data_IF_320309901238
#
_entry.id   IF_320309901238
#
_cell.length_a   1.000
_cell.length_b   1.000
_cell.length_c   1.000
_cell.angle_alpha   90.00
_cell.angle_beta   90.00
_cell.angle_gamma   90.00
#
_symmetry.space_group_name_H-M   'P 1'
#
loop_
_entity.id
_entity.type
_entity.pdbx_description
1 polymer ?
#
# COMPACT_ATOMS: atom_id res chain seq x y z
N UNK A 1 10.23 -9.77 19.40
CA UNK A 1 9.80 -10.04 18.76
C UNK A 1 8.53 -10.87 19.14
N UNK A 2 7.20 -10.38 18.50
CA UNK A 2 5.92 -11.02 18.88
C UNK A 2 5.02 -11.33 17.41
N UNK A 3 5.52 -12.45 16.98
CA UNK A 3 4.72 -12.56 15.35
C UNK A 3 3.20 -13.27 15.75
N UNK A 4 2.94 -13.72 16.68
CA UNK A 4 1.25 -14.12 16.80
C UNK A 4 0.46 -12.68 17.22
N UNK A 5 1.28 -11.58 17.91
CA UNK A 5 0.70 -10.16 17.54
C UNK A 5 0.38 -9.55 16.26
N UNK A 6 1.71 -9.77 15.52
CA UNK A 6 1.50 -9.39 14.12
C UNK A 6 0.53 -10.38 13.12
N UNK A 7 0.26 -11.79 13.62
CA UNK A 7 -0.38 -12.29 12.72
C UNK A 7 -2.37 -11.90 12.86
N UNK A 8 -2.49 -11.67 14.53
CA UNK A 8 -3.34 -10.95 14.83
C UNK A 8 -3.77 -9.86 14.23
N UNK A 9 -3.11 -9.13 13.53
CA UNK A 9 -2.92 -7.50 13.25
C UNK A 9 -3.65 -7.85 11.50
N UNK A 10 -2.67 -9.11 10.93
CA UNK A 10 -3.13 -9.29 9.90
C UNK A 10 -4.96 -9.99 9.44
N UNK A 11 -4.90 -10.80 10.67
CA UNK A 11 -6.36 -11.00 10.04
C UNK A 11 -7.46 -10.17 10.28
N UNK A 12 -7.25 -9.22 11.06
CA UNK A 12 -7.65 -8.13 11.74
C UNK A 12 -7.99 -7.21 9.89
N UNK A 13 -6.53 -6.75 9.90
CA UNK A 13 -6.26 -5.80 8.73
C UNK A 13 -7.35 -6.97 7.05
N UNK A 14 -6.99 -8.44 6.69
CA UNK A 14 -7.68 -9.05 6.30
C UNK A 14 -9.29 -8.99 5.98
N UNK A 15 -10.07 -8.94 7.20
CA UNK A 15 -11.32 -8.63 7.49
C UNK A 15 -11.67 -7.42 7.47
N UNK A 16 -10.98 -6.61 7.88
CA UNK A 16 -11.12 -5.01 7.08
C UNK A 16 -11.09 -4.96 5.82
N UNK A 17 -10.16 -5.52 4.87
CA UNK A 17 -9.66 -5.75 3.54
C UNK A 17 -10.66 -6.86 2.52
N UNK A 18 -11.62 -7.44 3.33
CA UNK A 18 -12.65 -8.36 2.74
C UNK A 18 -14.55 -7.28 2.85
N UNK A 19 -14.27 -6.56 3.58
CA UNK A 19 -15.23 -5.59 3.84
C UNK A 19 -15.65 -4.62 3.23
N UNK A 20 -14.06 -4.08 2.77
CA UNK A 20 -13.90 -3.20 1.59
C UNK A 20 -14.29 -3.56 0.46
N UNK A 21 -13.74 -4.50 0.01
CA UNK A 21 -13.21 -5.20 -1.10
C UNK A 21 -15.19 -5.42 -1.51
N UNK A 22 -16.03 -6.13 -0.73
CA UNK A 22 -17.36 -6.03 -0.84
C UNK A 22 -18.12 -4.93 -0.84
N UNK A 23 -17.80 -3.96 0.03
CA UNK A 23 -19.13 -2.61 0.17
C UNK A 23 -18.48 -1.88 -1.78
N UNK A 24 -17.03 -1.70 -1.78
CA UNK A 24 -16.47 -0.84 -3.23
C UNK A 24 -17.37 -1.86 -4.37
N UNK A 25 -17.26 -2.95 -3.95
CA UNK A 25 -17.71 -3.80 -5.43
C UNK A 25 -19.11 -3.72 -5.47
N UNK A 26 -20.34 -3.51 -4.60
CA UNK A 26 -21.59 -3.46 -4.43
C UNK A 26 -21.54 -1.92 -4.88
N UNK A 27 -21.08 -1.01 -4.78
CA UNK A 27 -20.77 0.44 -5.33
C UNK A 27 -20.56 0.34 -6.12
N UNK A 28 -20.17 -0.49 -7.17
CA UNK A 28 -19.38 -0.02 -8.85
C UNK A 28 -18.11 0.46 -8.76
N UNK A 29 -17.57 0.57 -7.33
CA UNK A 29 -16.02 1.41 -7.77
C UNK A 29 -14.93 0.08 -7.97
N UNK A 30 -13.68 1.04 -8.26
CA UNK A 30 -12.48 -0.18 -7.93
C UNK A 30 -12.58 -0.43 -6.64
N UNK A 31 -12.17 -1.95 -7.02
CA UNK A 31 -11.60 -2.81 -5.38
C UNK A 31 -10.32 -2.48 -5.44
N UNK A 32 -9.67 -2.35 -6.28
CA UNK A 32 -7.88 -2.68 -5.90
C UNK A 32 -7.44 -1.14 -6.24
N UNK A 33 -6.14 -1.21 -5.61
CA UNK A 33 -5.74 0.39 -5.75
C UNK A 33 -5.08 0.80 -7.77
N UNK A 34 -5.64 1.93 -8.03
CA UNK A 34 -5.02 2.46 -9.14
C UNK A 34 -3.87 2.53 -9.80
N UNK A 35 -3.60 2.06 -11.02
CA UNK A 35 -2.46 1.76 -11.91
C UNK A 35 -1.95 2.56 -12.89
N UNK A 36 -1.12 3.85 -12.17
CA UNK A 36 -0.20 5.08 -13.28
C UNK A 36 0.11 4.57 -14.53
N UNK A 37 0.01 3.46 -14.99
CA UNK A 37 0.43 3.07 -16.09
C UNK A 37 -0.54 3.14 -17.04
N UNK A 38 -1.29 3.08 -16.28
CA UNK A 38 -2.51 2.94 -17.05
C UNK A 38 -3.36 4.52 -17.32
N UNK A 39 -3.23 5.23 -16.57
CA UNK A 39 -4.00 6.44 -16.32
C UNK A 39 -2.88 7.40 -17.16
N UNK A 40 -2.14 7.12 -17.52
CA UNK A 40 -0.52 7.33 -18.39
C UNK A 40 -0.67 7.15 -19.66
N UNK A 41 -1.44 5.86 -20.14
CA UNK A 41 -1.86 5.42 -21.31
C UNK A 41 -2.35 6.42 -22.02
N UNK A 42 -1.07 6.63 -23.52
CA UNK A 42 -1.88 7.87 -24.51
C UNK A 42 -1.54 9.04 -24.20
N UNK A 43 -1.04 9.23 -22.88
CA UNK A 43 -0.19 10.48 -22.98
C UNK A 43 1.53 10.51 -22.97
N UNK A 44 2.02 11.88 -23.71
CA UNK A 44 3.06 11.77 -23.81
C UNK A 44 3.74 12.78 -22.67
N UNK A 45 3.72 11.81 -21.54
CA UNK A 45 4.56 12.05 -19.93
C UNK A 45 6.20 11.84 -19.59
N UNK A 46 6.92 12.03 -20.97
CA UNK A 46 8.58 11.62 -20.10
C UNK A 46 9.02 12.56 -19.75
N UNK A 47 8.50 13.74 -18.99
CA UNK A 47 9.09 14.35 -18.25
C UNK A 47 9.06 14.03 -16.59
N UNK A 48 10.13 13.86 -16.12
CA UNK A 48 10.09 13.41 -14.54
C UNK A 48 10.93 13.88 -13.76
N UNK A 49 10.40 14.53 -12.32
CA UNK A 49 11.54 14.94 -11.98
C UNK A 49 11.50 14.47 -10.55
N UNK A 50 12.87 14.55 -10.23
CA UNK A 50 13.35 13.64 -9.04
C UNK A 50 12.77 14.77 -7.67
N UNK A 51 11.94 14.83 -6.84
CA UNK A 51 11.96 15.42 -5.50
C UNK A 51 12.55 15.05 -4.27
N UNK A 52 13.14 13.72 -4.49
CA UNK A 52 13.89 13.42 -2.98
C UNK A 52 13.17 12.96 -2.07
N UNK A 53 13.19 12.93 -0.85
CA UNK A 53 12.78 12.31 0.55
C UNK A 53 11.87 13.28 0.59
N UNK A 54 10.62 12.54 0.78
CA UNK A 54 9.09 13.52 1.39
C UNK A 54 8.62 12.87 2.40
N UNK A 55 7.45 13.27 2.59
CA UNK A 55 6.95 12.79 3.92
C UNK A 55 5.22 12.81 3.14
N UNK A 56 5.46 11.97 2.69
CA UNK A 56 3.86 11.54 1.88
C UNK A 56 2.40 11.27 2.65
N UNK A 57 1.56 12.12 2.10
CA UNK A 57 0.18 11.78 3.47
C UNK A 57 0.05 10.62 2.51
N UNK A 58 -0.62 9.86 3.78
CA UNK A 58 -0.92 8.12 3.52
C UNK A 58 -1.90 8.63 2.79
N UNK A 59 -3.02 9.00 2.65
CA UNK A 59 -4.30 8.73 2.08
C UNK A 59 -4.30 9.10 0.62
N UNK A 60 -3.28 10.50 0.52
CA UNK A 60 -3.19 10.50 -1.33
C UNK A 60 -2.11 9.23 -1.71
N UNK A 61 -1.91 8.46 -1.23
CA UNK A 61 -1.48 6.87 -2.30
C UNK A 61 -2.58 6.61 -2.21
N UNK A 62 -2.88 6.20 -3.68
CA UNK A 62 -3.74 5.57 -4.07
C UNK A 62 -3.49 4.44 -5.63
N UNK A 63 -2.42 4.23 -5.72
CA UNK A 63 -2.17 3.39 -6.53
C UNK A 63 -0.79 2.71 -6.14
N UNK A 64 -0.99 2.53 -8.06
CA UNK A 64 1.01 2.03 -7.99
C UNK A 64 1.19 2.04 -9.46
N UNK A 65 2.44 2.11 -9.72
CA UNK A 65 2.84 2.46 -10.73
C UNK A 65 2.35 1.51 -12.06
N UNK A 66 2.83 -0.08 -11.92
CA UNK A 66 2.00 -0.97 -12.62
C UNK A 66 1.25 -2.15 -12.18
N UNK A 67 0.56 -2.82 -12.72
CA UNK A 67 -0.32 -3.62 -12.29
C UNK A 67 -0.19 -5.03 -11.82
N UNK A 68 1.22 -5.14 -11.75
CA UNK A 68 1.68 -6.54 -11.12
C UNK A 68 0.91 -7.11 -9.55
N UNK A 69 0.67 -6.38 -9.15
CA UNK A 69 0.14 -7.05 -7.45
C UNK A 69 -0.99 -6.06 -7.12
N UNK A 70 -1.64 -5.80 -7.59
CA UNK A 70 -2.67 -4.94 -7.34
C UNK A 70 -3.95 -5.55 -6.52
N UNK A 71 -4.16 -7.24 -7.27
CA UNK A 71 -5.16 -7.94 -6.33
C UNK A 71 -5.05 -8.72 -5.11
N UNK A 72 -3.58 -7.84 -5.25
CA UNK A 72 -2.85 -8.57 -3.44
C UNK A 72 -4.07 -7.49 -2.29
N UNK A 73 -4.38 -5.80 -2.94
CA UNK A 73 -4.47 -5.34 -1.68
C UNK A 73 -5.73 -4.88 -2.53
N UNK A 74 -6.67 -4.16 -1.64
CA UNK A 74 -7.93 -3.01 -1.74
C UNK A 74 -7.34 -1.44 -2.59
N UNK A 75 -8.23 -1.17 -2.27
CA UNK A 75 -8.20 0.26 -2.99
C UNK A 75 -7.29 1.55 -2.03
N UNK A 76 -7.53 0.94 -1.16
CA UNK A 76 -6.98 1.39 0.61
C UNK A 76 -5.42 0.71 0.74
N UNK A 77 -5.00 -0.25 0.26
CA UNK A 77 -4.13 -0.90 0.63
C UNK A 77 -4.06 -2.01 1.80
N UNK A 78 -5.19 -2.23 1.88
CA UNK A 78 -5.53 -3.29 2.93
C UNK A 78 -5.38 -4.78 2.15
N UNK A 79 -4.76 -6.10 2.86
CA UNK A 79 -4.41 -7.03 2.19
C UNK A 79 -5.32 -8.02 2.00
N UNK A 80 -5.52 -8.51 0.70
CA UNK A 80 -6.56 -9.38 0.43
C UNK A 80 -6.55 -10.86 0.81
N UNK A 81 -4.73 -11.59 0.62
CA UNK A 81 -4.55 -12.93 0.37
C UNK A 81 -4.69 -13.58 1.40
N UNK A 82 -4.73 -14.91 1.55
CA UNK A 82 -4.97 -16.16 2.80
C UNK A 82 -3.94 -15.87 3.45
N UNK A 83 -4.39 -15.90 5.00
CA UNK A 83 -2.99 -15.69 5.89
C UNK A 83 -2.06 -16.91 5.66
N UNK A 84 -1.87 -18.00 4.96
CA UNK A 84 -0.53 -18.79 4.75
C UNK A 84 0.10 -18.66 3.50
N UNK A 85 0.06 -17.55 2.86
CA UNK A 85 0.31 -17.21 1.72
C UNK A 85 1.77 -16.58 2.22
N UNK A 86 2.84 -16.56 1.15
CA UNK A 86 4.11 -15.87 1.28
C UNK A 86 3.80 -14.37 1.14
N UNK A 87 2.93 -13.85 0.58
CA UNK A 87 2.87 -12.15 1.00
C UNK A 87 1.96 -12.12 2.20
N UNK A 88 1.64 -12.89 3.37
CA UNK A 88 1.07 -12.88 4.30
C UNK A 88 2.06 -12.97 5.56
N UNK A 89 2.92 -13.72 4.79
CA UNK A 89 4.26 -14.17 5.53
C UNK A 89 4.97 -12.85 5.49
N UNK A 90 5.58 -12.29 4.73
CA UNK A 90 6.25 -11.11 4.57
C UNK A 90 5.54 -9.85 5.34
N UNK A 91 3.63 -9.90 4.96
CA UNK A 91 3.33 -8.50 5.67
C UNK A 91 3.49 -8.48 7.20
N UNK A 92 3.43 -9.69 7.75
CA UNK A 92 3.07 -9.97 9.18
C UNK A 92 5.18 -9.60 9.87
N UNK A 93 5.94 -10.26 9.09
CA UNK A 93 7.41 -9.65 9.40
C UNK A 93 7.37 -7.73 9.34
N UNK A 94 6.55 -7.40 8.50
CA UNK A 94 6.78 -5.95 8.50
C UNK A 94 6.06 -5.38 9.58
N UNK A 95 4.67 -6.10 9.66
CA UNK A 95 3.92 -5.70 11.05
C UNK A 95 4.80 -5.72 12.44
N UNK A 96 5.32 -6.62 12.26
CA UNK A 96 6.86 -7.14 13.61
C UNK A 96 7.47 -5.76 13.82
N UNK A 97 7.80 -5.57 12.47
CA UNK A 97 8.87 -4.71 12.71
C UNK A 97 8.14 -2.91 12.62
N UNK A 98 7.35 -2.75 12.42
CA UNK A 98 6.31 -1.61 12.93
C UNK A 98 6.20 -1.35 14.22
N UNK A 99 5.77 -2.85 14.99
CA UNK A 99 5.10 -2.87 16.57
C UNK A 99 6.80 -2.80 17.48
N UNK A 100 7.90 -3.26 17.12
CA UNK A 100 9.46 -2.69 17.32
C UNK A 100 9.50 -1.18 17.80
N UNK A 101 10.80 -1.35 18.63
CA UNK A 101 10.94 0.24 19.22
C UNK A 101 11.42 0.85 17.66
N UNK A 102 12.06 -0.34 16.62
CA UNK A 102 12.46 0.65 15.68
C UNK A 102 11.95 1.13 14.23
N UNK A 103 11.27 -0.09 14.73
CA UNK A 103 9.48 0.60 13.68
C UNK A 103 10.27 0.87 12.18
N UNK A 104 9.15 0.63 11.00
CA UNK A 104 9.14 0.53 9.92
C UNK A 104 10.19 1.92 9.05
N UNK A 105 11.46 2.16 8.92
CA UNK A 105 12.39 3.33 8.66
C UNK A 105 12.58 3.16 6.87
N UNK A 106 12.52 2.30 6.17
CA UNK A 106 12.67 2.16 5.19
C UNK A 106 11.67 2.96 4.25
N UNK A 107 11.90 4.10 3.34
CA UNK A 107 11.27 4.84 2.55
C UNK A 107 10.77 4.21 1.45
N UNK A 108 9.30 4.44 0.85
CA UNK A 108 9.13 3.82 -0.07
C UNK A 108 9.17 4.84 -1.55
N UNK A 109 9.11 4.39 -2.56
CA UNK A 109 9.19 4.94 -4.10
C UNK A 109 8.24 4.63 -4.58
N UNK A 110 8.42 6.17 -5.02
CA UNK A 110 6.37 6.45 -5.45
C UNK A 110 6.64 7.62 -6.54
N UNK A 111 5.72 7.87 -7.52
CA UNK A 111 5.91 8.19 -8.14
C UNK A 111 4.64 9.48 -8.26
N UNK A 112 4.33 10.86 -8.27
CA UNK A 112 3.11 11.87 -7.85
C UNK A 112 2.94 12.19 -9.26
N UNK A 113 1.44 12.12 -9.19
CA UNK A 113 0.74 12.30 -10.57
C UNK A 113 -0.36 13.37 -10.34
N UNK A 114 -0.47 14.67 -10.43
CA UNK A 114 -1.57 15.37 -10.16
C UNK A 114 -2.12 15.63 -8.77
N UNK A 115 -1.19 15.50 -7.97
CA UNK A 115 -1.26 15.53 -5.82
C UNK A 115 -1.70 13.99 -5.80
N UNK A 116 -1.89 12.66 -6.55
CA UNK A 116 -1.52 11.70 -6.13
C UNK A 116 -0.66 10.91 -6.30
N UNK A 117 -0.46 10.19 -5.35
CA UNK A 117 1.06 9.27 -5.38
C UNK A 117 1.00 7.54 -5.76
N UNK A 118 1.53 7.41 -6.20
CA UNK A 118 1.49 5.51 -7.01
C UNK A 118 3.05 5.14 -7.36
N UNK A 119 2.42 3.84 -5.84
CA UNK A 119 3.90 2.76 -5.55
C UNK A 119 4.45 2.26 -6.63
N UNK A 120 5.94 3.01 -6.42
CA UNK A 120 6.81 1.67 -7.46
C UNK A 120 7.45 0.80 -6.37
N UNK A 121 7.96 0.96 -5.25
CA UNK A 121 8.72 0.29 -4.57
C UNK A 121 8.10 0.01 -3.04
N UNK A 122 7.53 -0.56 -2.40
CA UNK A 122 7.03 -1.00 -0.87
C UNK A 122 5.52 -0.93 -0.81
N UNK A 123 4.79 -1.71 -1.52
CA UNK A 123 3.37 -2.26 -1.37
C UNK A 123 2.76 -2.22 -0.33
N UNK A 124 3.68 -3.37 0.56
CA UNK A 124 3.42 -4.31 1.68
C UNK A 124 3.78 -3.35 2.97
N UNK A 125 4.58 -2.49 2.97
CA UNK A 125 5.06 -1.21 3.80
C UNK A 125 3.96 -0.21 4.00
N UNK A 126 3.51 0.47 2.53
CA UNK A 126 1.91 1.28 2.41
C UNK A 126 0.95 0.49 3.44
N UNK A 127 1.14 -1.30 2.85
CA UNK A 127 -0.35 -1.78 3.41
C UNK A 127 -0.26 -1.23 4.91
N UNK A 128 1.13 -2.00 5.51
CA UNK A 128 1.33 -2.05 7.15
C UNK A 128 0.91 -0.73 8.09
N UNK A 129 1.76 0.38 7.26
CA UNK A 129 1.50 1.39 8.02
C UNK A 129 -0.08 2.00 8.23
N UNK A 130 -1.07 2.01 6.61
CA UNK A 130 -1.78 2.45 6.76
C UNK A 130 -2.97 1.67 7.42
N UNK A 131 -2.65 0.48 7.51
CA UNK A 131 -3.51 -0.21 9.18
C UNK A 131 -3.18 -0.06 10.07
N UNK A 132 -2.37 0.59 10.74
CA UNK A 132 -2.03 1.26 11.80
C UNK A 132 -2.24 2.84 11.43
N UNK A 133 -2.73 3.07 10.73
CA UNK A 133 -3.69 4.33 10.37
C UNK A 133 -1.94 6.17 10.50
N UNK A 134 -1.05 5.17 10.22
CA UNK A 134 0.23 6.46 9.93
C UNK A 134 -0.70 7.66 9.05
N UNK A 135 -0.27 8.81 9.40
CA UNK A 135 -0.94 9.79 8.59
C UNK A 135 -0.01 10.08 7.44
N UNK A 136 1.20 9.87 7.27
CA UNK A 136 2.53 10.30 6.92
C UNK A 136 3.39 8.99 6.55
N UNK A 137 3.92 8.89 5.10
CA UNK A 137 4.97 7.37 5.23
C UNK A 137 6.12 8.62 3.83
N UNK A 138 7.37 8.28 4.90
CA UNK A 138 8.45 8.03 4.01
C UNK A 138 8.58 7.92 2.73
N UNK A 139 8.88 8.72 1.87
CA UNK A 139 9.16 7.73 0.29
C UNK A 139 10.23 8.99 -0.30
N UNK A 140 10.73 7.80 -1.45
CA UNK A 140 11.43 9.07 -2.60
C UNK A 140 10.73 9.15 -3.88
N UNK A 141 10.36 10.51 -4.15
CA UNK A 141 9.25 10.50 -5.01
C UNK A 141 9.85 10.96 -6.06
#
# INVERSE_FOLDING_TARGET
MNLQLARDEYSAALSRAKKEYKELTAAGKPAHPAVLDDILAGTNSDIVQELGLVEIPAERIVGTRSAGRITAFTASFRPLLEPDSEFATKWVILCDAHLDEVGIRDPIVCYEYLGNFYVQEGNKRVSVLRHFESPRIPGYV
#
